data_IF_171101116417
#
_entry.id   IF_171101116417
#
_cell.length_a   1.000
_cell.length_b   1.000
_cell.length_c   1.000
_cell.angle_alpha   90.00
_cell.angle_beta   90.00
_cell.angle_gamma   90.00
#
_symmetry.space_group_name_H-M   'P 1'
#
loop_
_entity.id
_entity.type
_entity.pdbx_description
1 polymer ?
#
# COMPACT_ATOMS: atom_id res chain seq x y z
N UNK A 1 35.22 -20.40 -14.50
CA UNK A 1 34.82 -20.14 -13.88
C UNK A 1 34.51 -20.59 -12.34
N UNK A 2 34.66 -19.56 -11.23
CA UNK A 2 33.76 -20.39 -9.96
C UNK A 2 32.94 -20.00 -9.91
N UNK A 3 31.82 -21.98 -9.66
CA UNK A 3 30.76 -21.90 -9.45
C UNK A 3 29.82 -21.01 -9.22
N UNK A 4 30.40 -20.86 -7.67
CA UNK A 4 30.18 -19.58 -6.66
C UNK A 4 29.66 -18.27 -7.44
N UNK A 5 30.58 -17.27 -8.60
CA UNK A 5 30.24 -16.56 -9.29
C UNK A 5 29.56 -16.52 -10.36
N UNK A 6 29.15 -18.03 -11.14
CA UNK A 6 28.44 -18.47 -11.78
C UNK A 6 27.15 -18.70 -11.14
N UNK A 7 26.63 -18.81 -9.76
CA UNK A 7 25.50 -18.52 -9.32
C UNK A 7 25.13 -17.20 -8.88
N UNK A 8 25.62 -16.67 -8.92
CA UNK A 8 25.59 -15.17 -8.19
C UNK A 8 25.25 -14.45 -9.13
N UNK A 9 26.31 -14.70 -10.74
CA UNK A 9 25.34 -13.69 -11.69
C UNK A 9 23.55 -14.45 -12.16
N UNK A 10 23.39 -15.74 -12.14
CA UNK A 10 22.46 -16.04 -12.32
C UNK A 10 21.35 -16.11 -11.56
N UNK A 11 21.84 -15.67 -10.36
CA UNK A 11 20.94 -15.15 -9.52
C UNK A 11 20.22 -13.73 -9.43
N UNK A 12 21.26 -12.76 -9.92
CA UNK A 12 21.09 -11.41 -10.25
C UNK A 12 20.50 -10.93 -11.31
N UNK A 13 20.88 -11.87 -12.90
CA UNK A 13 20.25 -11.95 -13.78
C UNK A 13 18.75 -12.51 -13.30
N UNK A 14 18.34 -13.33 -12.64
CA UNK A 14 17.04 -13.95 -12.42
C UNK A 14 16.35 -12.79 -11.58
N UNK A 15 16.45 -12.10 -10.67
CA UNK A 15 16.15 -10.93 -10.11
C UNK A 15 16.46 -9.47 -10.65
N UNK A 16 17.00 -9.20 -11.58
CA UNK A 16 17.21 -8.68 -12.31
C UNK A 16 15.77 -8.34 -13.46
N UNK A 17 16.12 -9.26 -14.16
CA UNK A 17 15.33 -9.66 -15.35
C UNK A 17 13.91 -9.68 -15.23
N UNK A 18 13.08 -10.59 -13.86
CA UNK A 18 12.38 -10.83 -13.79
C UNK A 18 11.07 -10.63 -12.47
N UNK A 19 11.75 -10.67 -11.11
CA UNK A 19 11.12 -9.96 -10.48
C UNK A 19 11.18 -8.57 -10.10
N UNK A 20 12.38 -7.57 -10.41
CA UNK A 20 12.56 -6.23 -10.53
C UNK A 20 11.76 -5.65 -11.89
N UNK A 21 11.71 -6.05 -12.42
CA UNK A 21 11.45 -5.37 -13.90
C UNK A 21 9.24 -5.21 -13.32
N UNK A 22 9.20 -6.47 -13.15
CA UNK A 22 8.12 -7.16 -12.79
C UNK A 22 7.17 -6.33 -12.12
N UNK A 23 7.94 -6.78 -10.65
CA UNK A 23 7.07 -5.74 -9.76
C UNK A 23 6.74 -4.32 -9.87
N UNK A 24 7.70 -3.68 -10.26
CA UNK A 24 7.72 -2.11 -10.84
C UNK A 24 6.91 -2.05 -11.56
N UNK A 25 6.76 -2.38 -13.08
CA UNK A 25 5.26 -2.43 -13.71
C UNK A 25 3.69 -3.06 -13.18
N UNK A 26 3.90 -3.34 -12.01
CA UNK A 26 2.86 -4.25 -11.79
C UNK A 26 2.11 -3.24 -10.42
N UNK A 27 2.97 -2.46 -10.19
CA UNK A 27 3.18 -1.31 -8.64
C UNK A 27 2.67 0.25 -8.93
N UNK A 28 3.80 0.62 -9.95
CA UNK A 28 3.65 1.98 -10.80
C UNK A 28 2.76 1.90 -12.60
N UNK A 29 2.56 2.91 -12.31
CA UNK A 29 2.25 3.66 -13.61
C UNK A 29 3.12 3.40 -14.76
N UNK A 30 3.68 3.33 -15.69
CA UNK A 30 4.55 3.41 -16.81
C UNK A 30 4.10 4.57 -17.79
N UNK A 31 5.02 5.50 -17.79
CA UNK A 31 5.25 6.79 -18.42
C UNK A 31 4.49 5.95 -20.39
N UNK A 32 4.85 5.36 -20.76
CA UNK A 32 4.30 4.30 -22.24
C UNK A 32 3.63 3.14 -21.77
N UNK A 33 4.08 2.06 -22.91
CA UNK A 33 3.25 0.96 -22.55
C UNK A 33 3.91 0.20 -21.64
N UNK A 34 3.26 -1.11 -20.53
CA UNK A 34 4.08 -1.81 -19.82
C UNK A 34 5.13 -2.71 -20.08
N UNK A 35 4.75 -3.55 -21.65
CA UNK A 35 5.83 -4.09 -22.70
C UNK A 35 6.97 -3.41 -22.66
N UNK A 36 6.68 -2.13 -23.08
CA UNK A 36 8.42 -1.40 -23.54
C UNK A 36 8.87 -0.97 -22.07
N UNK A 37 8.23 -0.44 -21.06
CA UNK A 37 8.74 -0.25 -19.94
C UNK A 37 9.52 -1.21 -19.46
N UNK A 38 8.78 -2.50 -19.44
CA UNK A 38 9.58 -3.42 -18.32
C UNK A 38 11.12 -3.60 -19.23
N UNK A 39 10.80 -3.55 -20.65
CA UNK A 39 12.39 -4.22 -21.67
C UNK A 39 13.15 -2.48 -21.36
N UNK A 40 12.71 -1.46 -20.92
CA UNK A 40 13.45 -0.50 -20.62
C UNK A 40 14.53 -0.83 -18.96
N UNK A 41 13.68 -0.92 -18.29
CA UNK A 41 13.84 -1.18 -16.86
C UNK A 41 15.30 -2.30 -16.98
N UNK A 42 14.64 -4.06 -17.36
CA UNK A 42 16.17 -4.31 -17.97
C UNK A 42 16.97 -3.97 -18.69
N UNK A 43 16.79 -3.10 -19.31
CA UNK A 43 18.14 -2.57 -20.59
C UNK A 43 19.24 -1.56 -19.28
N UNK A 44 18.34 -0.64 -18.60
CA UNK A 44 18.96 0.00 -17.60
C UNK A 44 19.73 -0.73 -16.71
N UNK A 45 19.17 -2.18 -16.30
CA UNK A 45 19.84 -2.58 -15.33
C UNK A 45 20.98 -3.75 -15.46
N UNK A 46 20.75 -3.86 -17.03
CA UNK A 46 21.94 -4.61 -17.68
C UNK A 46 23.58 -4.24 -17.16
N UNK A 47 23.98 -3.43 -17.23
CA UNK A 47 25.25 -3.10 -17.00
C UNK A 47 25.49 -3.56 -15.37
N UNK A 48 24.22 -3.89 -14.68
CA UNK A 48 24.81 -4.58 -13.25
C UNK A 48 25.08 -6.24 -12.94
N UNK A 49 24.87 -7.00 -14.53
CA UNK A 49 25.12 -8.08 -14.62
C UNK A 49 26.52 -8.21 -15.03
N UNK A 50 27.02 -6.99 -16.24
CA UNK A 50 27.95 -6.99 -16.79
C UNK A 50 29.42 -6.81 -15.92
N UNK A 51 28.79 -5.62 -13.91
CA UNK A 51 29.95 -5.06 -13.45
C UNK A 51 30.50 -6.29 -12.77
N UNK A 52 29.65 -7.23 -12.65
CA UNK A 52 29.41 -8.71 -11.84
C UNK A 52 30.57 -9.70 -12.07
N UNK A 53 30.55 -9.83 -13.79
CA UNK A 53 31.65 -10.61 -14.07
C UNK A 53 33.39 -10.06 -13.93
N UNK A 54 33.11 -8.60 -13.48
CA UNK A 54 34.60 -7.68 -13.60
C UNK A 54 35.14 -7.64 -12.49
N UNK A 55 33.98 -6.94 -11.25
CA UNK A 55 34.04 -6.65 -9.82
C UNK A 55 33.21 -7.00 -8.86
N UNK A 56 32.68 -8.29 -8.57
CA UNK A 56 32.19 -9.27 -7.84
C UNK A 56 32.49 -8.68 -6.33
N UNK A 57 33.71 -8.66 -5.56
CA UNK A 57 33.87 -8.20 -4.28
C UNK A 57 33.07 -6.88 -3.92
N UNK A 58 32.75 -5.69 -4.98
CA UNK A 58 32.45 -4.64 -4.51
C UNK A 58 31.16 -4.15 -5.54
N UNK A 59 30.53 -5.20 -5.70
CA UNK A 59 29.07 -4.74 -6.56
C UNK A 59 27.92 -4.44 -5.59
N UNK A 60 28.08 -4.85 -4.49
CA UNK A 60 26.87 -4.60 -4.11
C UNK A 60 26.63 -3.29 -3.31
N UNK A 61 27.63 -2.37 -3.02
CA UNK A 61 27.37 -0.94 -3.35
C UNK A 61 27.01 -0.46 -4.51
N UNK A 62 27.01 -1.11 -5.69
CA UNK A 62 26.32 -0.31 -6.68
C UNK A 62 25.14 -0.82 -7.22
N UNK A 63 24.57 -2.21 -6.87
CA UNK A 63 23.62 -2.90 -7.09
C UNK A 63 22.62 -2.16 -6.56
N UNK A 64 22.44 -1.48 -5.76
CA UNK A 64 21.32 -0.47 -5.22
C UNK A 64 21.17 0.35 -6.00
N UNK A 65 22.12 1.09 -6.12
CA UNK A 65 21.77 2.32 -6.85
C UNK A 65 21.17 2.01 -8.90
N UNK A 66 22.19 0.69 -9.17
CA UNK A 66 21.48 0.61 -10.51
C UNK A 66 20.12 0.06 -10.62
N UNK A 67 19.55 -0.16 -9.48
CA UNK A 67 18.39 -1.19 -9.33
C UNK A 67 17.07 0.29 -9.08
N UNK A 68 17.73 1.83 -8.53
CA UNK A 68 16.88 2.75 -8.35
C UNK A 68 16.82 3.48 -9.43
N UNK A 69 17.35 3.62 -10.28
CA UNK A 69 17.19 4.18 -11.70
C UNK A 69 16.24 4.28 -12.82
N UNK A 70 15.86 3.15 -12.82
CA UNK A 70 15.20 2.61 -14.00
C UNK A 70 13.30 3.59 -12.98
N UNK A 71 13.38 3.27 -11.65
CA UNK A 71 12.20 3.83 -11.14
C UNK A 71 12.01 5.45 -11.16
N UNK A 72 13.10 6.45 -11.21
CA UNK A 72 13.38 7.84 -11.03
C UNK A 72 12.80 7.94 -12.47
N UNK A 73 13.26 7.34 -13.94
CA UNK A 73 13.21 7.66 -15.42
C UNK A 73 11.91 7.51 -15.96
N UNK A 74 11.31 6.19 -15.57
CA UNK A 74 10.25 4.95 -16.29
C UNK A 74 8.73 5.34 -15.83
N UNK A 75 8.64 5.88 -14.74
CA UNK A 75 7.41 5.98 -14.29
C UNK A 75 6.39 7.22 -13.94
N UNK A 76 5.12 7.62 -13.65
CA UNK A 76 4.41 8.92 -13.71
C UNK A 76 4.40 9.07 -12.53
N UNK A 77 3.69 8.17 -11.60
CA UNK A 77 3.95 8.50 -10.08
C UNK A 77 4.53 9.50 -9.08
N UNK A 78 3.91 10.41 -8.42
CA UNK A 78 4.97 11.34 -7.61
C UNK A 78 6.26 10.45 -7.23
N UNK A 79 7.38 11.29 -7.11
CA UNK A 79 8.61 10.66 -6.45
C UNK A 79 8.58 10.20 -5.36
N UNK A 80 8.01 10.54 -4.15
CA UNK A 80 7.35 10.36 -2.79
C UNK A 80 7.36 8.52 -3.09
N UNK A 81 5.68 8.34 -3.99
CA UNK A 81 5.41 7.14 -4.26
C UNK A 81 6.43 6.33 -4.79
N UNK A 82 7.70 6.81 -5.37
CA UNK A 82 8.01 5.90 -6.46
C UNK A 82 9.43 5.21 -5.06
N UNK A 83 9.46 6.25 -4.39
CA UNK A 83 11.23 5.55 -4.05
C UNK A 83 10.43 5.10 -2.40
N UNK A 84 8.79 5.10 -2.18
CA UNK A 84 8.65 4.14 -0.98
C UNK A 84 8.00 2.80 -1.58
N UNK A 85 7.77 2.38 -3.24
CA UNK A 85 7.96 1.60 -3.59
C UNK A 85 9.22 0.90 -3.97
N UNK A 86 10.40 1.35 -3.92
CA UNK A 86 11.62 1.15 -3.98
C UNK A 86 12.46 0.96 -2.42
N UNK A 87 11.87 1.14 -2.06
CA UNK A 87 12.27 0.95 -0.40
C UNK A 87 11.30 -0.33 0.27
N UNK A 88 9.81 -0.57 -0.25
CA UNK A 88 9.25 -1.64 0.31
C UNK A 88 9.71 -3.18 -0.85
N UNK A 89 10.31 -2.70 -1.65
CA UNK A 89 10.44 -3.94 -2.42
C UNK A 89 11.72 -4.36 -2.06
N UNK A 90 12.94 -3.43 -1.30
CA UNK A 90 14.02 -3.61 -1.14
C UNK A 90 13.43 -4.50 0.41
N UNK A 91 12.89 -3.86 0.91
CA UNK A 91 12.49 -4.45 2.39
C UNK A 91 11.99 -5.81 2.27
N UNK A 92 11.32 -6.38 0.90
CA UNK A 92 10.75 -6.91 1.00
C UNK A 92 11.63 -9.01 0.19
N UNK A 93 12.91 -7.76 -0.84
CA UNK A 93 13.99 -8.87 -1.07
C UNK A 93 14.87 -9.05 0.08
N UNK A 94 14.91 -8.10 1.10
CA UNK A 94 15.42 -9.04 2.05
C UNK A 94 14.96 -9.64 3.08
N UNK A 95 13.74 -10.09 2.91
CA UNK A 95 12.86 -11.02 3.81
C UNK A 95 13.12 -12.33 2.74
N UNK A 96 12.20 -12.27 1.83
CA UNK A 96 13.34 -13.43 0.44
C UNK A 96 14.51 -13.80 0.90
N UNK A 97 15.71 -13.02 0.88
CA UNK A 97 17.07 -13.96 1.14
C UNK A 97 17.14 -14.21 2.23
N UNK A 98 16.93 -13.60 3.25
CA UNK A 98 16.90 -14.21 4.67
C UNK A 98 16.08 -15.35 4.74
N UNK A 99 14.77 -15.67 4.73
CA UNK A 99 13.91 -16.99 4.19
C UNK A 99 14.45 -18.09 3.49
N UNK A 100 15.01 -17.30 2.19
CA UNK A 100 15.88 -18.42 1.18
C UNK A 100 17.15 -19.12 1.83
N UNK A 101 18.38 -18.19 2.77
CA UNK A 101 19.22 -18.71 3.12
C UNK A 101 18.94 -19.69 4.32
N UNK A 102 18.25 -19.74 4.85
CA UNK A 102 18.14 -20.16 5.99
C UNK A 102 17.61 -21.71 5.80
N UNK A 103 16.60 -21.75 5.02
CA UNK A 103 16.06 -22.90 4.83
C UNK A 103 17.62 -24.21 4.25
N UNK A 104 18.37 -23.86 3.08
CA UNK A 104 19.51 -23.95 2.58
C UNK A 104 20.49 -24.44 4.02
N UNK A 105 20.65 -23.48 4.79
CA UNK A 105 21.82 -23.55 6.02
C UNK A 105 21.14 -24.34 6.47
N UNK A 106 20.48 -24.67 7.13
CA UNK A 106 19.59 -25.47 8.43
C UNK A 106 19.75 -26.89 7.65
N UNK A 107 19.39 -27.11 6.32
CA UNK A 107 19.77 -28.67 5.85
C UNK A 107 20.85 -29.36 5.59
N UNK A 108 22.08 -27.83 5.66
CA UNK A 108 23.47 -28.43 5.51
C UNK A 108 23.81 -28.28 6.69
N UNK A 109 23.52 -27.49 7.54
CA UNK A 109 23.79 -27.90 9.17
C UNK A 109 23.49 -29.63 9.83
N UNK A 110 22.25 -29.69 9.15
CA UNK A 110 21.77 -31.18 10.28
C UNK A 110 22.54 -32.40 9.40
N UNK A 111 22.93 -31.94 8.34
CA UNK A 111 23.71 -32.79 7.39
C UNK A 111 25.19 -33.26 7.36
N UNK A 112 25.88 -31.45 8.10
CA UNK A 112 27.15 -31.89 8.63
C UNK A 112 27.54 -31.93 9.79
N UNK A 113 26.58 -31.91 10.56
CA UNK A 113 26.47 -31.96 12.36
C UNK A 113 27.10 -30.52 12.76
N UNK A 114 27.41 -29.62 12.13
CA UNK A 114 28.31 -28.54 12.45
C UNK A 114 26.90 -27.09 11.76
N UNK A 115 27.54 -26.00 12.59
CA UNK A 115 26.23 -24.83 12.19
C UNK A 115 27.24 -23.79 11.24
N UNK A 116 26.86 -24.11 9.86
CA UNK A 116 26.82 -23.50 8.55
C UNK A 116 26.29 -22.50 8.56
N UNK A 117 27.06 -21.06 7.95
CA UNK A 117 27.05 -19.68 8.16
C UNK A 117 27.00 -19.69 6.30
N UNK A 118 25.92 -18.79 5.56
CA UNK A 118 25.77 -18.45 4.44
C UNK A 118 27.26 -18.30 3.35
N UNK A 119 28.09 -17.37 4.40
CA UNK A 119 29.56 -16.96 3.63
C UNK A 119 30.24 -18.48 3.58
N UNK A 120 30.10 -19.63 4.21
CA UNK A 120 30.86 -20.98 4.32
C UNK A 120 30.55 -21.86 3.15
N UNK A 121 29.89 -21.57 2.15
CA UNK A 121 29.41 -22.23 1.20
C UNK A 121 29.91 -22.53 0.08
N UNK A 122 30.67 -24.35 -0.05
CA UNK A 122 30.72 -24.34 -1.41
C UNK A 122 30.26 -24.20 -2.36
N UNK A 123 31.27 -24.30 -3.61
CA UNK A 123 30.42 -24.41 -5.14
C UNK A 123 29.54 -25.06 -5.75
N UNK A 124 29.19 -26.51 -5.14
CA UNK A 124 28.14 -27.28 -5.66
C UNK A 124 26.60 -26.78 -4.58
N UNK A 125 27.31 -26.16 -3.23
CA UNK A 125 26.04 -25.83 -2.11
C UNK A 125 25.36 -24.54 -2.63
N UNK A 126 26.63 -23.70 -3.41
CA UNK A 126 26.31 -22.42 -3.84
C UNK A 126 25.34 -22.17 -5.17
N UNK A 127 24.99 -23.56 -5.71
CA UNK A 127 24.06 -23.35 -6.60
C UNK A 127 22.77 -23.83 -5.85
N UNK A 128 22.18 -25.15 -5.24
CA UNK A 128 21.55 -25.18 -4.11
C UNK A 128 20.89 -23.62 -3.56
N UNK A 129 21.43 -23.04 -2.59
CA UNK A 129 21.44 -21.75 -2.36
C UNK A 129 20.44 -20.84 -3.28
N UNK A 130 21.40 -20.48 -4.41
CA UNK A 130 20.39 -20.02 -5.24
C UNK A 130 19.53 -20.52 -5.53
N UNK A 131 19.08 -21.65 -6.16
CA UNK A 131 17.77 -22.28 -6.45
C UNK A 131 16.98 -22.80 -5.37
N UNK A 132 16.89 -22.08 -4.14
CA UNK A 132 15.98 -22.23 -2.91
C UNK A 132 15.83 -21.02 -2.76
N UNK A 133 17.07 -20.13 -2.96
CA UNK A 133 16.35 -18.36 -2.53
C UNK A 133 15.65 -17.75 -3.73
N UNK A 134 15.82 -18.61 -5.52
CA UNK A 134 15.26 -17.59 -6.20
C UNK A 134 13.41 -18.79 -6.46
N UNK A 135 13.49 -19.79 -5.83
CA UNK A 135 11.87 -20.19 -5.70
C UNK A 135 11.31 -19.59 -4.63
N UNK A 136 11.74 -19.61 -3.45
CA UNK A 136 11.34 -18.37 -2.21
C UNK A 136 10.81 -17.42 -2.55
N UNK A 137 11.76 -16.37 -2.70
CA UNK A 137 11.91 -14.89 -3.49
C UNK A 137 10.68 -14.97 -4.45
N UNK A 138 10.28 -15.97 -5.34
CA UNK A 138 9.19 -15.81 -6.31
C UNK A 138 7.56 -16.18 -5.42
N UNK A 139 7.37 -17.18 -4.83
CA UNK A 139 6.50 -17.17 -4.28
C UNK A 139 6.01 -15.95 -2.94
N UNK A 140 7.11 -15.56 -2.18
CA UNK A 140 7.02 -14.76 -1.54
C UNK A 140 6.41 -13.55 -2.36
N UNK A 141 7.30 -13.15 -3.20
CA UNK A 141 6.65 -11.84 -3.81
C UNK A 141 5.60 -11.66 -4.50
N UNK A 142 5.40 -13.13 -5.33
CA UNK A 142 3.68 -13.64 -5.57
C UNK A 142 2.16 -13.09 -4.71
N UNK A 143 2.93 -13.46 -3.23
CA UNK A 143 1.91 -13.47 -2.09
C UNK A 143 2.01 -12.07 -1.53
N UNK A 144 3.11 -11.21 -1.62
CA UNK A 144 3.32 -9.86 -0.77
C UNK A 144 2.99 -8.84 -2.22
N UNK A 145 2.32 -9.52 -3.19
CA UNK A 145 2.53 -8.25 -4.44
C UNK A 145 1.02 -7.65 -4.09
N UNK A 146 -0.23 -8.35 -3.75
CA UNK A 146 -1.26 -7.78 -3.90
C UNK A 146 -1.43 -6.93 -2.41
N UNK A 147 -0.52 -7.41 -1.71
CA UNK A 147 -0.28 -6.48 -0.34
C UNK A 147 0.51 -5.09 0.02
N UNK A 148 1.53 -5.26 -1.23
CA UNK A 148 2.18 -4.30 -1.42
C UNK A 148 1.31 -3.45 -2.30
N UNK A 149 0.68 -3.49 -3.17
CA UNK A 149 -0.12 -2.62 -4.16
C UNK A 149 -1.03 -1.95 -2.91
N UNK A 150 -1.98 -2.53 -1.73
CA UNK A 150 -2.96 -1.96 -0.90
C UNK A 150 -1.95 -1.43 -0.37
N UNK A 151 -0.70 -1.37 0.46
CA UNK A 151 0.43 -0.53 1.22
C UNK A 151 0.73 0.57 -0.03
N UNK A 152 0.61 0.87 -0.94
CA UNK A 152 1.20 1.96 -1.76
C UNK A 152 -0.26 2.79 -1.88
N UNK A 153 -1.25 2.21 -2.12
CA UNK A 153 -2.38 2.91 -2.75
C UNK A 153 -3.14 3.23 -1.44
N UNK A 154 -3.05 3.02 -0.22
CA UNK A 154 -3.77 3.41 1.09
C UNK A 154 -2.90 3.53 2.17
N UNK A 155 -1.67 4.23 2.00
CA UNK A 155 -0.75 4.56 3.17
C UNK A 155 0.04 5.67 2.05
N UNK A 156 -0.08 6.86 2.88
CA UNK A 156 0.92 7.63 2.40
C UNK A 156 2.12 7.87 2.36
N UNK A 157 2.84 7.85 0.79
CA UNK A 157 4.24 7.56 0.62
C UNK A 157 5.14 7.90 2.20
N UNK A 158 4.97 8.80 2.72
CA UNK A 158 5.92 9.92 3.81
C UNK A 158 5.84 8.99 4.32
N UNK A 159 4.68 8.18 5.48
CA UNK A 159 4.50 7.39 6.23
C UNK A 159 5.34 5.94 5.97
N UNK A 160 5.29 5.71 4.82
CA UNK A 160 5.83 4.05 4.22
C UNK A 160 7.36 4.35 4.24
N UNK A 161 8.07 5.60 4.16
CA UNK A 161 9.23 6.18 3.66
C UNK A 161 9.87 6.51 5.00
N UNK A 162 9.13 6.77 5.47
CA UNK A 162 9.09 6.97 7.27
C UNK A 162 9.67 5.75 7.86
N UNK A 163 9.14 4.75 7.82
CA UNK A 163 9.11 3.27 8.46
C UNK A 163 10.37 2.41 7.82
N UNK A 164 10.51 2.28 6.25
CA UNK A 164 11.30 2.16 5.61
C UNK A 164 12.82 2.23 5.79
N UNK A 165 13.13 3.74 5.39
CA UNK A 165 14.47 4.24 5.75
C UNK A 165 14.86 3.86 6.86
N UNK A 166 14.27 4.02 7.95
CA UNK A 166 15.53 2.98 9.72
C UNK A 166 15.72 1.60 9.13
N UNK A 167 14.94 0.73 8.74
CA UNK A 167 15.45 -0.40 8.08
C UNK A 167 16.70 -0.63 7.18
N UNK A 168 16.53 0.42 6.11
CA UNK A 168 17.89 0.42 5.03
C UNK A 168 19.24 0.75 5.83
N UNK A 169 18.33 2.15 7.00
CA UNK A 169 19.88 2.65 7.91
C UNK A 169 20.34 1.51 8.62
N UNK A 170 20.05 0.66 9.28
CA UNK A 170 20.32 -0.62 9.71
C UNK A 170 21.41 -1.40 9.19
N UNK A 171 20.60 -1.80 8.11
CA UNK A 171 21.42 -2.58 7.36
C UNK A 171 22.89 -1.95 7.10
N UNK A 172 22.45 -0.74 6.47
CA UNK A 172 23.99 0.09 6.44
C UNK A 172 24.88 0.05 7.28
N UNK A 173 24.41 -0.19 8.68
CA UNK A 173 25.67 0.37 9.91
C UNK A 173 25.52 -0.94 9.98
N UNK A 174 25.11 -1.79 10.01
CA UNK A 174 25.58 -3.48 9.49
C UNK A 174 26.99 -3.96 9.09
N UNK A 175 26.46 -3.57 7.87
CA UNK A 175 28.07 -3.30 6.39
C UNK A 175 28.88 -2.65 7.05
N UNK A 176 28.74 -1.41 7.17
CA UNK A 176 29.91 -0.64 7.85
C UNK A 176 30.43 -0.95 9.19
N UNK A 177 30.15 -1.53 10.36
CA UNK A 177 30.44 -2.35 11.57
C UNK A 177 31.36 -3.55 11.19
N UNK A 178 31.13 -4.23 9.87
CA UNK A 178 31.85 -5.12 9.73
C UNK A 178 33.08 -5.31 8.64
N UNK A 179 32.80 -3.96 8.10
CA UNK A 179 34.31 -3.45 7.39
C UNK A 179 35.54 -2.61 8.10
N UNK A 180 34.57 -1.92 9.15
CA UNK A 180 35.65 -0.99 10.01
C UNK A 180 36.04 -0.92 11.14
N UNK A 181 35.74 -1.84 11.76
CA UNK A 181 35.73 -2.70 13.18
C UNK A 181 35.37 -0.91 14.19
N UNK A 182 34.47 -0.36 14.05
CA UNK A 182 34.21 0.75 14.82
C UNK A 182 33.87 0.55 16.10
N UNK A 183 34.07 1.70 17.16
CA UNK A 183 33.88 1.18 18.43
C UNK A 183 32.36 1.42 18.42
N UNK A 184 31.52 0.65 19.80
CA UNK A 184 30.27 0.75 20.26
C UNK A 184 30.33 2.18 20.33
N UNK A 185 30.74 2.95 20.34
CA UNK A 185 30.06 4.36 20.69
C UNK A 185 29.72 5.12 19.59
N UNK A 186 30.73 4.67 17.87
CA UNK A 186 29.71 5.30 17.03
C UNK A 186 28.59 4.41 16.29
N UNK A 187 27.92 3.37 16.65
CA UNK A 187 27.03 2.68 16.70
C UNK A 187 25.76 3.80 17.16
N UNK A 188 25.75 3.67 19.00
CA UNK A 188 24.69 4.36 19.47
C UNK A 188 23.77 5.63 18.62
N UNK A 189 24.66 6.73 17.80
CA UNK A 189 23.73 7.67 17.38
C UNK A 189 23.18 7.22 16.16
N UNK A 190 23.47 6.45 14.95
CA UNK A 190 22.75 5.61 13.64
C UNK A 190 21.42 4.97 14.06
N UNK A 191 21.54 4.39 15.34
CA UNK A 191 20.60 3.37 15.99
C UNK A 191 19.15 4.56 16.63
N UNK A 192 19.67 5.48 17.53
CA UNK A 192 18.87 6.03 17.54
C UNK A 192 18.34 6.92 16.69
N UNK A 193 18.88 7.42 15.77
CA UNK A 193 18.30 8.07 14.19
C UNK A 193 16.91 6.91 13.60
N UNK A 194 17.85 6.21 13.90
CA UNK A 194 16.19 4.73 13.50
C UNK A 194 15.46 4.88 14.21
N UNK A 195 15.82 4.72 15.60
CA UNK A 195 14.48 4.06 16.39
C UNK A 195 13.37 5.54 16.16
N UNK A 196 14.12 7.38 16.35
CA UNK A 196 13.24 7.93 16.18
C UNK A 196 12.62 8.10 15.02
N UNK A 197 13.34 7.57 13.82
CA UNK A 197 12.42 8.16 12.25
C UNK A 197 11.38 6.86 12.49
N UNK A 198 11.58 5.64 12.74
CA UNK A 198 10.52 4.49 13.07
C UNK A 198 8.91 4.97 14.40
N UNK A 199 9.49 5.09 15.58
CA UNK A 199 8.55 6.29 15.90
C UNK A 199 7.98 7.06 15.68
N UNK A 200 8.34 8.39 14.44
CA UNK A 200 7.58 9.25 14.08
C UNK A 200 6.60 8.54 12.36
N UNK A 201 7.31 7.00 12.19
CA UNK A 201 6.53 6.27 11.59
C UNK A 201 5.41 5.52 11.67
N UNK A 202 5.59 5.21 12.56
CA UNK A 202 4.16 4.39 13.65
C UNK A 202 3.22 5.60 13.70
N UNK A 203 3.54 6.59 14.87
CA UNK A 203 3.09 7.87 14.84
C UNK A 203 1.99 8.65 13.80
N UNK A 204 2.34 8.70 12.76
CA UNK A 204 1.76 9.20 11.38
C UNK A 204 1.00 7.82 11.20
N UNK A 205 1.09 6.47 11.10
CA UNK A 205 0.49 6.01 10.48
C UNK A 205 -0.72 5.40 11.47
N UNK A 206 -0.73 5.89 12.86
CA UNK A 206 -1.91 5.82 13.69
C UNK A 206 -2.54 6.89 13.24
N UNK A 207 -2.34 8.06 13.42
CA UNK A 207 -2.93 9.18 13.07
C UNK A 207 -4.03 9.15 11.60
N UNK A 208 -3.11 8.89 10.72
CA UNK A 208 -3.92 8.04 9.57
C UNK A 208 -4.81 7.48 9.78
N UNK A 209 -4.82 6.17 10.47
CA UNK A 209 -6.31 5.48 10.53
C UNK A 209 -6.89 5.93 11.76
N UNK A 210 -6.67 6.85 12.57
CA UNK A 210 -7.55 7.48 13.23
C UNK A 210 -8.49 8.21 12.68
N UNK A 211 -7.66 9.45 11.57
CA UNK A 211 -8.91 10.48 10.97
C UNK A 211 -9.56 9.94 9.52
N UNK A 212 -9.17 8.35 8.92
CA UNK A 212 -9.57 7.57 8.46
C UNK A 212 -10.92 7.26 9.04
N UNK A 213 -11.51 6.32 10.50
CA UNK A 213 -12.39 5.84 11.42
C UNK A 213 -13.29 7.36 11.34
N UNK A 214 -12.48 8.53 11.66
CA UNK A 214 -13.71 9.31 11.94
C UNK A 214 -13.77 9.95 10.57
N UNK A 215 -13.36 9.91 8.93
CA UNK A 215 -14.16 10.43 8.35
C UNK A 215 -14.83 9.21 7.86
N UNK A 216 -15.01 8.13 7.91
CA UNK A 216 -16.32 6.50 8.27
C UNK A 216 -17.19 7.74 8.74
N UNK A 217 -17.11 7.79 10.15
CA UNK A 217 -18.22 8.22 11.48
C UNK A 217 -19.10 9.33 10.98
N UNK A 218 -18.41 10.51 10.14
CA UNK A 218 -18.44 11.47 9.47
C UNK A 218 -19.87 11.43 8.38
N UNK A 219 -19.58 10.07 7.26
CA UNK A 219 -19.88 9.59 6.37
C UNK A 219 -21.48 8.77 6.54
N UNK A 220 -21.00 8.31 7.75
CA UNK A 220 -22.35 7.46 8.07
C UNK A 220 -23.70 8.46 8.72
N UNK A 221 -22.97 9.41 9.67
CA UNK A 221 -23.96 10.10 10.24
C UNK A 221 -24.77 11.45 9.20
N UNK A 222 -24.11 11.81 7.58
CA UNK A 222 -24.24 12.40 7.13
C UNK A 222 -25.46 11.55 6.19
N UNK A 223 -25.59 10.43 6.41
CA UNK A 223 -26.20 9.38 5.21
C UNK A 223 -27.48 9.44 6.24
N UNK A 224 -27.38 8.95 7.61
CA UNK A 224 -28.39 9.26 8.30
C UNK A 224 -29.52 10.81 8.48
N UNK A 225 -28.31 11.56 8.40
CA UNK A 225 -29.33 12.66 8.76
C UNK A 225 -29.87 13.50 7.14
N UNK A 226 -29.44 12.86 6.19
CA UNK A 226 -30.24 12.10 4.63
C UNK A 226 -31.39 11.78 4.52
N UNK A 227 -31.30 10.42 5.46
CA UNK A 227 -32.38 9.63 5.16
C UNK A 227 -33.88 10.32 6.39
N UNK A 228 -33.00 10.97 7.25
CA UNK A 228 -34.32 11.99 8.67
C UNK A 228 -35.08 13.19 7.69
N UNK A 229 -33.76 13.79 6.69
CA UNK A 229 -34.24 14.75 5.91
C UNK A 229 -35.34 14.55 5.00
N UNK A 230 -34.94 13.11 4.22
CA UNK A 230 -36.30 13.04 3.18
C UNK A 230 -37.14 12.20 3.73
N UNK A 231 -37.54 11.66 5.00
CA UNK A 231 -38.63 11.31 5.66
C UNK A 231 -39.36 12.81 6.34
N UNK A 232 -38.76 13.68 7.15
CA UNK A 232 -39.69 14.71 7.04
C UNK A 232 -40.05 15.62 6.16
N UNK A 233 -39.49 15.46 4.91
CA UNK A 233 -39.74 16.08 3.69
C UNK A 233 -41.14 15.22 2.67
N UNK A 234 -41.19 14.31 2.92
CA UNK A 234 -42.17 13.41 3.08
C UNK A 234 -43.72 13.77 3.83
N UNK A 235 -43.26 14.41 5.06
CA UNK A 235 -44.19 14.80 6.18
C UNK A 235 -45.22 16.04 6.01
N UNK A 236 -43.82 16.93 5.49
CA UNK A 236 -43.92 18.32 4.81
C UNK A 236 -45.04 17.87 3.47
N UNK A 237 -44.96 17.55 2.75
CA UNK A 237 -45.45 17.59 1.60
C UNK A 237 -47.05 16.86 1.88
N UNK A 238 -47.36 16.09 2.94
CA UNK A 238 -48.44 15.23 3.33
C UNK A 238 -49.42 16.57 3.91
N UNK A 239 -48.97 17.30 5.16
CA UNK A 239 -49.26 18.11 5.75
C UNK A 239 -49.50 19.53 4.52
N UNK A 240 -48.96 19.77 3.77
CA UNK A 240 -49.15 21.05 2.61
C UNK A 240 -50.43 20.76 1.47
N UNK A 241 -50.05 19.02 1.56
CA UNK A 241 -52.09 18.54 0.87
C UNK A 241 -52.94 18.57 1.76
N UNK A 242 -52.75 18.01 3.17
CA UNK A 242 -53.93 18.47 4.00
C UNK A 242 -54.14 19.79 4.22
N UNK A 243 -53.37 20.92 4.48
CA UNK A 243 -53.84 21.92 4.73
C UNK A 243 -54.42 22.81 2.97
N UNK A 244 -53.58 22.65 2.06
CA UNK A 244 -54.57 23.01 0.66
C UNK A 244 -55.87 22.23 0.85
N UNK A 245 -56.06 21.27 1.21
CA UNK A 245 -57.26 20.11 1.34
C UNK A 245 -58.17 21.24 1.89
N UNK A 246 -58.15 21.98 3.06
CA UNK A 246 -58.78 22.14 4.05
C UNK A 246 -58.92 23.98 3.99
N UNK A 247 -58.06 24.69 3.08
CA UNK A 247 -58.27 25.74 2.09
C UNK A 247 -59.55 25.84 1.46
N UNK A 248 -59.36 24.83 0.44
CA UNK A 248 -60.05 24.63 -0.35
C UNK A 248 -61.87 24.37 0.23
N UNK A 249 -61.81 23.64 1.61
CA UNK A 249 -63.31 23.70 2.49
C UNK A 249 -63.73 24.41 3.04
N UNK A 250 -62.27 25.42 3.88
CA UNK A 250 -63.14 26.94 4.20
C UNK A 250 -63.63 27.41 2.78
N UNK A 251 -62.91 28.02 1.55
CA UNK A 251 -63.23 28.88 0.71
C UNK A 251 -64.82 27.92 0.33
N UNK A 252 -64.83 26.79 0.20
CA UNK A 252 -66.33 26.43 -0.05
C UNK A 252 -67.04 27.01 0.90
N UNK A 253 -66.84 26.87 2.04
CA UNK A 253 -67.99 27.16 3.03
C UNK A 253 -68.32 28.74 2.51
N UNK A 254 -67.25 29.34 3.03
CA UNK A 254 -67.47 30.74 2.79
C UNK A 254 -68.38 31.08 1.49
N UNK A 255 -68.31 30.51 0.42
CA UNK A 255 -68.86 30.76 -0.59
C UNK A 255 -70.54 30.50 -0.12
N UNK A 256 -70.53 29.63 0.59
CA UNK A 256 -72.11 29.00 0.82
C UNK A 256 -72.83 29.69 1.92
N UNK A 257 -71.76 30.40 2.60
CA UNK A 257 -72.10 31.18 3.62
C UNK A 257 -72.48 33.04 3.08
N UNK A 258 -71.66 33.24 2.24
CA UNK A 258 -71.85 34.70 0.98
C UNK A 258 -72.98 34.38 0.51
N UNK A 259 -73.66 33.55 0.31
CA UNK A 259 -74.72 33.32 -0.09
C UNK A 259 -75.76 33.25 0.01
N UNK A 260 -76.11 32.94 1.64
CA UNK A 260 -76.42 32.41 2.20
C UNK A 260 -77.37 31.50 2.30
N UNK A 261 -76.69 30.46 1.67
CA UNK A 261 -77.42 29.28 1.51
C UNK A 261 -76.96 28.14 3.19
N UNK A 262 -77.70 28.59 4.08
CA UNK A 262 -77.28 27.60 5.68
C UNK A 262 -77.40 26.33 5.80
N UNK A 263 -78.38 25.99 4.92
CA UNK A 263 -79.06 24.48 4.96
C UNK A 263 -78.05 23.61 4.32
N UNK A 264 -77.30 23.91 2.77
CA UNK A 264 -76.25 23.89 2.22
C UNK A 264 -74.97 24.00 3.00
N UNK A 265 -74.76 24.40 3.62
CA UNK A 265 -73.49 24.61 4.49
C UNK A 265 -73.61 23.50 5.68
N UNK A 266 -74.72 23.61 6.24
CA UNK A 266 -75.08 22.33 7.47
C UNK A 266 -74.37 20.85 7.02
N UNK A 267 -75.73 20.94 5.60
CA UNK A 267 -74.92 19.57 5.56
C UNK A 267 -73.71 19.60 4.55
N UNK A 268 -72.97 20.22 4.43
CA UNK A 268 -71.84 20.11 3.91
C UNK A 268 -70.90 19.94 5.20
N UNK A 269 -70.88 20.74 6.69
CA UNK A 269 -70.13 20.39 7.70
C UNK A 269 -70.62 19.29 7.97
N UNK A 270 -71.93 18.87 8.14
CA UNK A 270 -72.19 17.08 8.63
C UNK A 270 -71.14 15.94 7.70
N UNK A 271 -71.52 16.19 6.23
CA UNK A 271 -70.57 15.57 5.14
C UNK A 271 -68.91 15.45 6.16
N UNK A 272 -68.36 16.50 6.43
CA UNK A 272 -67.00 16.40 6.75
C UNK A 272 -66.93 15.96 7.90
N UNK A 273 -67.48 15.76 8.85
CA UNK A 273 -67.52 15.43 10.35
C UNK A 273 -67.61 13.68 10.19
N UNK A 274 -68.48 13.47 9.05
CA UNK A 274 -68.75 12.12 8.68
C UNK A 274 -67.24 11.43 8.02
N UNK A 275 -66.75 11.91 7.23
CA UNK A 275 -65.49 11.28 7.09
C UNK A 275 -64.00 11.53 7.46
N UNK A 276 -64.28 12.26 8.75
CA UNK A 276 -63.25 12.41 9.58
C UNK A 276 -63.10 11.44 11.04
N UNK A 277 -64.15 10.52 10.92
CA UNK A 277 -64.70 9.75 12.04
C UNK A 277 -64.50 8.34 11.18
#
# INVERSE_FOLDING_TARGET
MNLVILSHVLEVTYFVFFLIANTYCYLLTPIRSKRTTYWLCVLMMSPDIILMFFIYDKIHLFHWIIILLPILFLFKDPLQKRISCYILFYLSMMLCEVVGSTTPCLILSIQSGHFVLPFSINGPQAFVYFLTTAITATLILRLLRPLLKRLLEYIDGIALLLIGVPALFCVLTQTVITLTKIPLWGILPPFLLSYYLLHRGLVRIHQHEFHRQQLKSQKLLIEEQLANSRELEKEYQQLRRWNHDIGNHFQALAFLLENQKYEESKAYIQTLLEKES
#
